data_IF_573400513492
#
_entry.id   IF_573400513492
#
_cell.length_a   1.000
_cell.length_b   1.000
_cell.length_c   1.000
_cell.angle_alpha   90.00
_cell.angle_beta   90.00
_cell.angle_gamma   90.00
#
_symmetry.space_group_name_H-M   'P 1'
#
loop_
_entity.id
_entity.type
_entity.pdbx_description
1 polymer ?
#
# COMPACT_ATOMS: atom_id res chain seq x y z
N UNK A 1 -36.49 -30.78 22.10
CA UNK A 1 -34.92 -30.59 23.00
C UNK A 1 -33.66 -31.09 21.36
N UNK A 2 -33.89 -29.38 21.03
CA UNK A 2 -32.64 -28.65 20.77
C UNK A 2 -31.20 -29.03 21.27
N UNK A 3 -30.27 -28.49 20.35
CA UNK A 3 -28.81 -29.23 19.68
C UNK A 3 -29.01 -29.91 18.68
N UNK A 4 -28.10 -29.27 17.80
CA UNK A 4 -27.63 -27.53 17.54
C UNK A 4 -26.90 -27.60 15.94
N UNK A 5 -27.45 -27.03 15.50
CA UNK A 5 -26.91 -26.21 14.11
C UNK A 5 -25.26 -25.58 14.25
N UNK A 6 -24.33 -26.83 14.22
CA UNK A 6 -23.06 -26.24 14.09
C UNK A 6 -23.02 -25.10 12.86
N UNK A 7 -23.00 -23.65 13.39
CA UNK A 7 -22.74 -23.05 12.47
C UNK A 7 -20.90 -23.24 12.56
N UNK A 8 -20.81 -23.91 11.45
CA UNK A 8 -19.21 -23.89 11.82
C UNK A 8 -19.26 -22.04 11.08
N UNK A 9 -18.95 -21.42 12.44
CA UNK A 9 -18.22 -19.93 12.07
C UNK A 9 -16.99 -20.50 11.25
N UNK A 10 -16.90 -20.05 9.91
CA UNK A 10 -15.89 -19.98 9.16
C UNK A 10 -15.85 -17.97 9.72
N UNK A 11 -14.73 -18.22 10.93
CA UNK A 11 -14.17 -17.09 11.32
C UNK A 11 -13.04 -16.73 9.75
N UNK A 12 -13.57 -15.59 9.75
CA UNK A 12 -13.62 -15.33 8.54
C UNK A 12 -12.02 -15.06 8.03
N UNK A 13 -10.91 -16.27 8.13
CA UNK A 13 -9.69 -15.88 8.16
C UNK A 13 -9.24 -14.97 6.96
N UNK A 14 -9.61 -13.92 7.62
CA UNK A 14 -8.91 -12.58 6.93
C UNK A 14 -7.99 -13.07 5.69
N UNK A 15 -7.78 -13.60 4.40
CA UNK A 15 -6.87 -13.65 3.96
C UNK A 15 -5.34 -12.81 3.91
N UNK A 16 -6.08 -11.33 3.57
CA UNK A 16 -5.67 -10.17 3.57
C UNK A 16 -4.26 -10.20 4.28
N UNK A 17 -3.89 -11.01 5.72
CA UNK A 17 -2.69 -10.83 6.57
C UNK A 17 -1.75 -11.59 6.16
N UNK A 18 -1.75 -12.75 4.96
CA UNK A 18 -0.88 -13.89 4.63
C UNK A 18 0.10 -13.46 3.53
N UNK A 19 -0.15 -11.99 2.55
CA UNK A 19 0.30 -11.76 1.34
C UNK A 19 1.89 -10.80 1.56
N UNK A 20 2.10 -10.37 2.54
CA UNK A 20 3.53 -9.75 3.20
C UNK A 20 4.26 -11.10 3.10
N UNK A 21 5.72 -10.65 2.98
CA UNK A 21 6.68 -11.95 3.00
C UNK A 21 7.13 -11.53 4.74
N UNK A 22 7.54 -12.04 5.26
CA UNK A 22 8.11 -12.13 6.89
C UNK A 22 9.03 -11.44 6.95
N UNK A 23 10.04 -11.36 6.28
CA UNK A 23 11.55 -10.58 5.80
C UNK A 23 11.03 -9.30 5.69
N UNK A 24 9.51 -8.61 5.49
CA UNK A 24 9.22 -6.98 5.21
C UNK A 24 8.49 -7.02 6.19
N UNK A 25 8.12 -7.21 7.07
CA UNK A 25 6.72 -6.99 8.00
C UNK A 25 7.67 -6.26 9.13
N UNK A 26 9.01 -6.37 9.75
CA UNK A 26 9.45 -5.80 10.48
C UNK A 26 10.23 -4.32 9.91
N UNK A 27 10.75 -4.12 8.49
CA UNK A 27 11.18 -2.62 7.79
C UNK A 27 9.65 -2.37 7.64
N UNK A 28 8.64 -2.70 7.66
CA UNK A 28 7.32 -1.89 6.74
C UNK A 28 6.94 -1.49 8.23
N UNK A 29 7.30 -1.87 9.26
CA UNK A 29 6.96 -1.47 10.58
C UNK A 29 7.23 0.06 11.12
N UNK A 30 8.70 -0.14 10.92
CA UNK A 30 9.93 1.01 10.69
C UNK A 30 9.08 1.70 9.75
N UNK A 31 9.07 2.11 8.54
CA UNK A 31 9.05 2.81 8.07
C UNK A 31 7.70 3.40 7.75
N UNK A 32 6.58 2.30 8.29
CA UNK A 32 5.07 3.16 8.81
C UNK A 32 4.87 4.12 9.70
N UNK A 33 6.19 3.57 11.23
CA UNK A 33 6.19 4.64 11.95
C UNK A 33 6.73 6.32 11.91
N UNK A 34 7.82 6.13 11.00
CA UNK A 34 8.66 7.28 10.18
C UNK A 34 8.06 8.23 10.11
N UNK A 35 7.05 7.43 8.93
CA UNK A 35 6.12 8.23 7.67
C UNK A 35 4.84 9.12 8.73
N UNK A 36 4.81 8.01 9.64
CA UNK A 36 3.26 8.98 10.03
C UNK A 36 4.07 10.45 10.85
N UNK A 37 4.94 9.93 11.44
CA UNK A 37 5.57 11.00 12.09
C UNK A 37 6.07 12.29 11.39
N UNK A 38 6.77 12.13 10.17
CA UNK A 38 6.97 12.74 9.16
C UNK A 38 5.77 14.10 8.51
N UNK A 39 4.96 12.79 8.09
CA UNK A 39 3.87 13.46 7.17
C UNK A 39 2.82 14.22 8.29
N UNK A 40 2.80 13.92 9.28
CA UNK A 40 2.08 13.93 10.33
C UNK A 40 0.86 13.78 9.95
N UNK A 41 0.05 12.93 8.96
CA UNK A 41 -0.67 12.30 8.68
C UNK A 41 -1.62 11.70 9.76
N UNK A 42 -3.17 11.76 10.16
CA UNK A 42 -3.71 11.12 11.02
C UNK A 42 -3.85 9.37 10.58
N UNK A 43 -3.47 8.40 11.22
CA UNK A 43 -3.16 7.42 11.32
C UNK A 43 -4.44 6.28 10.65
N UNK A 44 -5.80 7.24 10.75
CA UNK A 44 -6.90 7.01 10.22
C UNK A 44 -6.71 6.72 9.20
N UNK A 45 -6.52 7.89 8.09
CA UNK A 45 -6.49 7.84 6.95
C UNK A 45 -5.69 6.84 6.07
N UNK A 46 -4.17 6.45 6.96
CA UNK A 46 -3.55 5.24 6.30
C UNK A 46 -4.14 4.24 6.63
N UNK A 47 -5.41 3.77 7.63
CA UNK A 47 -5.80 2.31 7.73
C UNK A 47 -7.26 2.31 7.29
N UNK A 48 -7.68 3.89 6.47
CA UNK A 48 -8.60 3.01 5.35
C UNK A 48 -7.70 2.19 4.28
N UNK A 49 -7.16 2.32 3.80
CA UNK A 49 -6.35 1.41 2.53
C UNK A 49 -6.67 -0.17 2.86
N UNK A 50 -6.94 -0.12 4.40
CA UNK A 50 -7.27 -1.64 4.25
C UNK A 50 -8.60 -2.46 3.63
N UNK A 51 -9.30 -1.07 3.54
CA UNK A 51 -10.57 -1.56 2.62
C UNK A 51 -10.62 -1.06 1.51
N UNK A 52 -9.50 -0.59 0.71
CA UNK A 52 -9.68 0.32 -0.44
C UNK A 52 -9.51 1.08 -0.54
N UNK A 53 -10.01 1.57 0.31
CA UNK A 53 -10.06 3.22 0.37
C UNK A 53 -9.01 3.92 0.69
N UNK A 54 -8.36 4.78 -0.88
CA UNK A 54 -7.49 5.95 -0.38
C UNK A 54 -7.72 7.64 -0.65
N UNK A 55 -8.24 7.95 0.64
CA UNK A 55 -8.59 9.42 1.01
C UNK A 55 -7.99 10.35 -0.03
N UNK A 56 -8.37 11.37 -0.28
CA UNK A 56 -7.85 12.75 -0.73
C UNK A 56 -7.63 13.16 0.31
N UNK A 57 -6.01 13.19 0.87
CA UNK A 57 -5.90 14.13 1.78
C UNK A 57 -4.47 14.75 1.24
N UNK A 58 -3.81 15.72 1.73
CA UNK A 58 -2.92 15.94 1.26
C UNK A 58 -1.49 15.80 1.98
N UNK A 59 -1.49 15.24 3.50
CA UNK A 59 -0.78 14.50 4.02
C UNK A 59 -0.27 13.09 3.68
N UNK A 60 -1.73 12.45 3.11
CA UNK A 60 -1.61 11.15 3.12
C UNK A 60 -0.68 11.25 1.56
N UNK A 61 -1.02 12.11 0.65
CA UNK A 61 0.37 12.19 -0.56
C UNK A 61 1.89 12.16 0.34
N UNK A 62 1.76 13.29 1.10
CA UNK A 62 3.28 12.72 1.71
C UNK A 62 3.76 11.84 2.94
N UNK A 63 2.83 11.08 3.23
CA UNK A 63 3.13 9.66 3.66
C UNK A 63 3.39 8.44 2.62
N UNK A 64 2.83 8.62 1.60
CA UNK A 64 3.41 7.59 0.59
C UNK A 64 4.60 8.29 -0.38
N UNK A 65 4.73 9.79 -0.30
CA UNK A 65 6.21 9.95 -0.91
C UNK A 65 7.25 9.49 -0.01
N UNK A 66 7.00 9.77 1.17
CA UNK A 66 8.27 9.36 2.76
C UNK A 66 8.04 7.32 2.43
N UNK A 67 7.01 6.87 2.27
CA UNK A 67 7.32 5.64 2.18
C UNK A 67 7.97 5.24 0.72
N UNK A 68 7.78 5.93 -0.29
CA UNK A 68 8.37 5.35 -1.19
C UNK A 68 9.98 5.77 -1.36
N UNK A 69 10.36 7.14 -0.67
CA UNK A 69 12.15 7.16 -0.57
C UNK A 69 12.60 6.35 -0.01
N UNK A 70 12.12 6.34 1.37
CA UNK A 70 12.99 4.89 2.64
C UNK A 70 12.58 3.76 1.72
N UNK A 71 11.85 3.18 0.77
CA UNK A 71 12.11 2.02 -0.16
C UNK A 71 12.79 2.12 -1.83
N UNK A 72 13.31 3.18 -1.67
CA UNK A 72 14.38 3.39 -2.75
C UNK A 72 13.41 3.07 -3.91
N UNK A 73 12.41 3.96 -4.04
CA UNK A 73 11.21 3.77 -5.28
C UNK A 73 10.95 5.08 -5.90
N UNK A 74 11.39 6.09 -5.12
CA UNK A 74 11.20 7.47 -6.05
C UNK A 74 12.61 8.15 -6.34
N UNK A 75 12.46 8.65 -7.11
CA UNK A 75 13.52 9.63 -7.72
C UNK A 75 13.32 11.31 -7.06
N UNK A 76 13.96 12.25 -7.43
CA UNK A 76 14.23 13.55 -6.88
C UNK A 76 13.05 13.82 -8.31
N UNK A 77 12.87 14.04 -9.10
CA UNK A 77 12.17 14.38 -10.04
C UNK A 77 11.23 13.86 -9.78
N UNK A 78 10.41 12.90 -9.28
CA UNK A 78 9.35 12.26 -8.84
C UNK A 78 9.03 10.87 -9.31
N UNK A 79 9.81 10.55 -10.30
CA UNK A 79 9.95 8.87 -10.99
C UNK A 79 9.85 8.31 -10.10
N UNK A 80 8.53 7.32 -10.15
CA UNK A 80 8.82 5.84 -8.94
C UNK A 80 9.07 5.19 -10.28
N UNK A 81 9.79 4.22 -9.36
CA UNK A 81 10.27 2.82 -9.83
C UNK A 81 9.61 1.68 -9.32
N UNK A 82 8.47 1.19 -9.20
CA UNK A 82 7.91 -0.08 -7.97
C UNK A 82 9.00 -1.22 -8.91
N UNK A 83 9.40 -1.33 -9.88
CA UNK A 83 9.97 -2.36 -10.54
C UNK A 83 10.91 -2.82 -9.59
N UNK A 84 12.14 -1.71 -9.13
CA UNK A 84 12.99 -1.69 -8.28
C UNK A 84 12.91 -3.12 -7.02
N UNK A 85 11.69 -2.65 -6.52
CA UNK A 85 11.64 -3.63 -4.97
C UNK A 85 10.75 -5.19 -5.57
N UNK A 86 10.34 -5.21 -6.70
CA UNK A 86 9.89 -6.49 -7.11
C UNK A 86 10.70 -7.73 -6.61
N UNK A 87 11.91 -7.77 -6.51
CA UNK A 87 12.64 -9.22 -5.86
C UNK A 87 12.69 -9.47 -4.31
N UNK A 88 12.03 -8.57 -3.85
CA UNK A 88 11.62 -8.64 -2.11
C UNK A 88 10.14 -8.83 -2.03
N UNK A 89 9.16 -8.85 -2.98
CA UNK A 89 8.15 -9.46 -2.98
C UNK A 89 7.55 -10.84 -3.05
N UNK A 90 6.71 -11.37 -2.67
CA UNK A 90 5.81 -12.84 -3.10
C UNK A 90 6.07 -12.25 -4.73
N UNK A 91 5.83 -13.68 -4.91
CA UNK A 91 5.49 -13.92 -6.93
C UNK A 91 4.47 -13.59 -7.41
N UNK A 92 3.08 -13.60 -6.50
CA UNK A 92 1.44 -13.00 -6.69
C UNK A 92 1.69 -11.28 -6.18
N UNK A 93 2.32 -10.90 -5.48
CA UNK A 93 2.60 -9.19 -4.96
C UNK A 93 3.50 -8.66 -6.28
N UNK A 94 4.76 -9.39 -6.85
CA UNK A 94 5.52 -9.00 -7.93
C UNK A 94 5.07 -9.41 -9.24
N UNK A 95 4.30 -10.25 -9.32
CA UNK A 95 3.02 -9.95 -11.00
C UNK A 95 1.86 -8.83 -10.67
N UNK A 96 1.34 -8.66 -9.44
CA UNK A 96 0.55 -7.22 -9.29
C UNK A 96 1.18 -6.14 -9.43
N UNK A 97 2.38 -5.85 -9.02
CA UNK A 97 3.46 -4.85 -8.40
C UNK A 97 3.59 -4.59 -10.19
N UNK A 98 4.36 -5.24 -10.92
CA UNK A 98 4.59 -5.14 -12.41
C UNK A 98 3.16 -4.79 -13.49
N UNK A 99 2.50 -5.57 -13.55
CA UNK A 99 1.05 -4.67 -13.50
C UNK A 99 1.01 -3.45 -13.56
N UNK A 100 0.73 -3.15 -12.41
CA UNK A 100 0.33 -1.62 -11.82
C UNK A 100 1.50 -0.59 -12.64
N UNK A 101 2.94 -1.34 -12.68
CA UNK A 101 3.77 -0.41 -12.94
C UNK A 101 3.38 -0.42 -14.82
N UNK A 102 3.43 -1.16 -15.35
CA UNK A 102 2.81 -0.77 -16.68
C UNK A 102 2.08 -0.06 -16.99
N UNK A 103 0.64 -0.09 -16.50
CA UNK A 103 -0.61 0.07 -16.40
C UNK A 103 -0.55 1.49 -15.99
N UNK A 104 0.08 1.93 -14.75
CA UNK A 104 -0.69 3.45 -14.90
C UNK A 104 1.00 4.32 -14.69
N UNK A 105 1.95 3.68 -14.71
CA UNK A 105 3.57 4.49 -15.02
C UNK A 105 3.32 5.24 -13.57
N UNK A 106 4.69 6.42 -13.72
CA UNK A 106 4.54 7.70 -12.86
C UNK A 106 3.22 8.52 -13.57
N UNK A 107 2.40 9.44 -12.36
CA UNK A 107 1.81 9.80 -12.61
C UNK A 107 1.78 11.74 -11.89
N UNK A 108 2.32 12.51 -12.74
CA UNK A 108 2.96 13.93 -12.03
C UNK A 108 1.63 14.52 -11.40
N UNK A 109 1.96 15.31 -10.34
CA UNK A 109 1.33 16.18 -9.98
C UNK A 109 1.67 17.36 -9.51
N UNK A 110 0.89 18.13 -8.74
CA UNK A 110 1.69 19.62 -8.61
C UNK A 110 3.23 19.87 -7.94
N UNK A 111 2.95 18.63 -6.65
CA UNK A 111 3.81 18.38 -5.87
C UNK A 111 4.55 16.96 -6.05
N UNK A 112 5.47 16.40 -5.65
CA UNK A 112 6.05 14.80 -4.79
C UNK A 112 5.13 14.79 -4.32
N UNK A 113 4.70 15.39 -2.86
CA UNK A 113 2.77 14.56 -2.85
C UNK A 113 1.67 13.71 -3.70
N UNK A 114 1.58 14.91 -4.15
CA UNK A 114 0.53 14.46 -5.37
C UNK A 114 0.94 13.39 -6.37
N UNK A 115 2.52 13.59 -6.73
CA UNK A 115 2.81 12.73 -7.53
C UNK A 115 2.51 11.28 -6.86
N UNK A 116 3.06 11.33 -5.85
CA UNK A 116 2.81 9.89 -4.92
C UNK A 116 1.42 9.05 -5.00
N UNK A 117 0.45 10.20 -4.22
CA UNK A 117 -0.71 9.84 -4.16
C UNK A 117 -1.52 9.53 -5.52
N UNK A 118 -1.19 10.28 -6.52
CA UNK A 118 -1.97 10.06 -7.83
C UNK A 118 -1.73 8.21 -9.06
N UNK A 119 -0.35 8.83 -8.35
CA UNK A 119 0.39 7.10 -9.20
C UNK A 119 -0.22 6.09 -8.18
N UNK A 120 -0.44 6.20 -6.98
CA UNK A 120 -1.33 5.07 -5.87
C UNK A 120 -2.23 4.74 -6.07
N UNK A 121 -2.92 5.88 -6.14
CA UNK A 121 -4.67 5.92 -6.64
C UNK A 121 -5.01 5.01 -7.53
N UNK A 122 -3.72 5.32 -9.03
CA UNK A 122 -4.00 4.32 -10.26
C UNK A 122 -3.92 2.99 -9.49
N UNK A 123 -2.89 2.40 -8.74
CA UNK A 123 -2.75 1.41 -8.40
C UNK A 123 -3.94 0.58 -7.89
N UNK A 124 -4.50 1.67 -6.49
CA UNK A 124 -6.01 1.21 -5.97
C UNK A 124 -7.04 0.84 -7.35
N UNK A 125 -7.10 1.61 -8.23
CA UNK A 125 -7.73 1.28 -8.96
C UNK A 125 -7.94 0.47 -10.28
N UNK A 126 -6.54 -0.11 -10.51
CA UNK A 126 -6.45 -1.19 -11.32
C UNK A 126 -5.72 -2.33 -10.41
N UNK A 127 -5.39 -2.96 -9.30
CA UNK A 127 -5.37 -3.63 -8.48
C UNK A 127 -6.06 -3.85 -7.11
N UNK A 128 -7.47 -3.70 -6.76
CA UNK A 128 -8.11 -3.20 -5.55
C UNK A 128 -7.85 -4.25 -4.55
N UNK A 129 -7.54 -5.76 -4.87
CA UNK A 129 -7.29 -6.68 -4.41
C UNK A 129 -5.92 -6.83 -3.86
N UNK A 130 -5.75 -6.83 -2.89
CA UNK A 130 -4.54 -6.73 -2.20
C UNK A 130 -3.46 -5.51 -1.99
N UNK A 131 -4.60 -4.18 -2.44
CA UNK A 131 -3.70 -2.83 -2.14
C UNK A 131 -4.24 -2.29 -0.70
N UNK A 132 -3.49 -2.54 -0.16
CA UNK A 132 -2.87 -1.75 1.44
C UNK A 132 -1.36 -0.82 1.33
N UNK A 133 -2.04 0.14 2.20
CA UNK A 133 -0.91 1.01 2.29
C UNK A 133 -0.42 0.29 3.54
N UNK A 134 1.38 0.29 3.64
CA UNK A 134 1.69 0.07 4.73
C UNK A 134 1.66 0.88 6.38
#
# INVERSE_FOLDING_TARGET
>A
MKVLLIVIGVVGLSLAALDIPDHLRAPLKVMRKACLAESGVDENYVNQSRNGNLPDVPKLGCYILCFFEHAGMIEEDGTIHFNDVLHLLSPSLAETAKYVSEECKTIHGDTRCDTAWLTTKCFFEKAPEGSELP
#
